data_IF_185100759447
#
_entry.id   IF_185100759447
#
_cell.length_a   1.000
_cell.length_b   1.000
_cell.length_c   1.000
_cell.angle_alpha   90.00
_cell.angle_beta   90.00
_cell.angle_gamma   90.00
#
_symmetry.space_group_name_H-M   'P 1'
#
loop_
_entity.id
_entity.type
_entity.pdbx_description
1 polymer ?
#
# COMPACT_ATOMS: atom_id res chain seq x y z
N UNK A 1 37.55 6.16 3.74
CA UNK A 1 36.33 6.42 3.40
C UNK A 1 35.16 6.40 3.79
N UNK A 2 34.36 7.55 3.73
CA UNK A 2 33.08 7.67 4.91
C UNK A 2 32.00 7.90 3.78
N UNK A 3 31.13 6.59 4.01
CA UNK A 3 29.61 6.13 2.91
C UNK A 3 28.90 7.36 3.38
N UNK A 4 29.16 8.01 2.20
CA UNK A 4 28.15 9.17 2.04
C UNK A 4 26.62 7.86 1.76
N UNK A 5 25.65 6.89 1.98
CA UNK A 5 24.89 6.40 1.76
C UNK A 5 23.57 7.60 2.17
N UNK A 6 23.49 8.15 1.09
CA UNK A 6 23.07 9.34 0.60
C UNK A 6 21.58 9.13 1.02
N UNK A 7 21.38 9.78 2.03
CA UNK A 7 19.55 9.87 2.11
C UNK A 7 18.95 10.23 1.05
N UNK A 8 18.11 9.96 0.33
CA UNK A 8 17.25 10.47 -0.84
C UNK A 8 17.16 11.55 -0.22
N UNK A 9 17.97 13.10 -0.65
CA UNK A 9 18.05 14.62 -0.16
C UNK A 9 16.19 14.89 -0.38
N UNK A 10 15.83 15.61 0.62
CA UNK A 10 15.04 16.48 1.53
C UNK A 10 14.06 16.63 0.37
N UNK A 11 14.54 17.42 -0.44
CA UNK A 11 13.81 18.10 -1.46
C UNK A 11 13.41 17.36 -2.68
N UNK A 12 13.94 16.05 -3.01
CA UNK A 12 13.41 14.37 -3.84
C UNK A 12 12.95 13.76 -2.94
N UNK A 13 12.66 13.50 -1.61
CA UNK A 13 11.79 12.58 -1.37
C UNK A 13 10.45 14.20 -1.50
N UNK A 14 10.81 14.89 -1.21
CA UNK A 14 9.06 15.68 -1.21
C UNK A 14 8.67 15.93 -2.59
N UNK A 15 9.45 16.02 -3.49
CA UNK A 15 8.81 16.45 -5.12
C UNK A 15 7.74 14.94 -5.13
N UNK A 16 8.92 13.99 -5.29
CA UNK A 16 8.21 12.02 -4.89
C UNK A 16 6.75 11.93 -4.17
N UNK A 17 6.64 12.76 -2.87
CA UNK A 17 5.83 12.42 -2.28
C UNK A 17 4.54 13.81 -2.40
N UNK A 18 4.73 14.72 -2.96
CA UNK A 18 3.74 15.82 -3.60
C UNK A 18 3.61 15.04 -5.13
N UNK A 19 4.09 14.48 -5.75
CA UNK A 19 3.89 13.74 -7.09
C UNK A 19 2.64 12.61 -6.98
N UNK A 20 3.40 11.48 -6.13
CA UNK A 20 1.96 10.72 -5.69
C UNK A 20 1.09 11.06 -4.85
N UNK A 21 0.93 11.82 -4.05
CA UNK A 21 -0.33 12.28 -3.43
C UNK A 21 -1.23 12.99 -4.21
N UNK A 22 -0.53 13.79 -5.20
CA UNK A 22 -1.48 14.77 -6.49
C UNK A 22 -2.16 13.99 -7.40
N UNK A 23 -1.11 12.87 -8.27
CA UNK A 23 -1.45 12.20 -9.25
C UNK A 23 -1.61 10.52 -9.55
N UNK A 24 -1.08 9.90 -8.29
CA UNK A 24 -1.12 8.93 -7.65
C UNK A 24 -2.09 8.26 -6.35
N UNK A 25 -3.11 8.99 -5.89
CA UNK A 25 -3.43 9.04 -4.50
C UNK A 25 -4.48 7.66 -4.72
N UNK A 26 -4.71 6.88 -5.36
CA UNK A 26 -5.75 5.80 -5.70
C UNK A 26 -4.57 4.60 -5.73
N UNK A 27 -3.20 4.77 -5.72
CA UNK A 27 -1.94 3.83 -5.48
C UNK A 27 -2.12 3.97 -4.28
N UNK A 28 -1.82 4.83 -3.62
CA UNK A 28 -1.38 5.10 -2.00
C UNK A 28 -2.70 4.39 -1.47
N UNK A 29 -3.96 4.03 -1.66
CA UNK A 29 -5.13 3.69 -1.33
C UNK A 29 -5.00 2.26 -1.30
N UNK A 30 -4.70 1.80 -2.69
CA UNK A 30 -4.17 0.10 -2.83
C UNK A 30 -3.19 -0.37 -1.54
N UNK A 31 -1.77 0.76 -2.10
CA UNK A 31 -1.33 0.21 -0.75
C UNK A 31 -1.60 -0.22 0.63
N UNK A 32 -2.36 1.13 0.94
CA UNK A 32 -2.99 0.64 2.62
C UNK A 32 -4.22 -0.91 2.47
N UNK A 33 -4.48 -1.07 1.66
CA UNK A 33 -5.61 -1.81 1.36
C UNK A 33 -5.07 -3.63 1.36
N UNK A 34 -3.85 -3.16 0.59
CA UNK A 34 -3.13 -4.69 0.28
C UNK A 34 -2.40 -4.76 1.83
N UNK A 35 -1.57 -4.25 2.23
CA UNK A 35 -0.76 -4.27 3.38
C UNK A 35 -0.84 -3.91 4.82
N UNK A 36 -2.09 -2.82 5.04
CA UNK A 36 -2.43 -2.86 6.16
C UNK A 36 -3.81 -3.43 6.56
N UNK A 37 -4.77 -3.30 7.48
CA UNK A 37 -5.70 -4.10 8.23
C UNK A 37 -6.86 -2.47 7.74
N UNK A 38 -6.56 -1.30 7.19
CA UNK A 38 -7.73 -0.57 6.93
C UNK A 38 -8.07 -1.11 5.20
N UNK A 39 -9.30 -1.45 5.29
CA UNK A 39 -9.82 -1.72 3.98
C UNK A 39 -10.47 0.12 3.95
N UNK A 40 -10.89 0.26 4.97
CA UNK A 40 -11.98 1.77 4.91
C UNK A 40 -11.20 2.88 5.07
N UNK A 41 -10.96 3.96 4.78
CA UNK A 41 -10.51 5.28 5.02
C UNK A 41 -11.16 6.21 4.27
N UNK A 42 -11.24 7.14 4.94
CA UNK A 42 -11.82 8.67 4.12
C UNK A 42 -11.00 9.26 3.33
N UNK A 43 -9.58 9.25 3.47
CA UNK A 43 -8.21 9.86 2.86
C UNK A 43 -7.06 9.08 3.03
N UNK A 44 -6.25 9.39 2.35
CA UNK A 44 -4.76 8.60 2.03
C UNK A 44 -3.51 9.56 1.64
N UNK A 45 -3.13 10.03 2.30
CA UNK A 45 -1.63 10.57 1.92
C UNK A 45 -0.24 9.89 2.52
N UNK A 46 0.41 10.41 1.47
CA UNK A 46 2.04 9.85 1.62
C UNK A 46 2.54 11.13 2.35
N UNK A 47 3.57 10.62 3.47
CA UNK A 47 4.01 11.86 4.27
C UNK A 47 5.62 11.78 4.05
N UNK A 48 6.37 10.79 3.51
CA UNK A 48 7.54 10.19 3.33
C UNK A 48 7.98 9.11 2.79
N UNK A 49 9.20 9.01 2.11
CA UNK A 49 9.50 7.79 0.92
C UNK A 49 11.04 7.40 1.79
N UNK A 50 11.31 6.49 2.60
CA UNK A 50 13.04 5.91 3.38
C UNK A 50 12.78 4.86 2.05
N UNK A 51 14.20 4.55 2.33
CA UNK A 51 15.09 3.58 1.32
C UNK A 51 14.03 2.26 1.54
N UNK A 52 13.77 1.51 2.39
CA UNK A 52 13.07 0.39 2.98
C UNK A 52 11.47 0.41 2.84
N UNK A 53 10.98 1.59 3.14
CA UNK A 53 9.63 2.23 3.30
C UNK A 53 8.89 3.05 3.20
N UNK A 54 7.74 3.26 2.74
CA UNK A 54 6.95 4.39 2.92
C UNK A 54 6.16 4.60 4.21
N UNK A 55 6.16 6.20 4.29
CA UNK A 55 4.88 6.55 5.18
C UNK A 55 3.98 7.15 4.84
N UNK A 56 2.84 6.56 5.33
CA UNK A 56 1.45 6.69 4.66
C UNK A 56 0.42 7.27 6.44
N UNK A 57 -0.10 8.57 5.80
CA UNK A 57 -0.85 8.81 6.83
C UNK A 57 -2.56 8.72 6.14
N UNK A 58 -3.19 7.89 6.85
CA UNK A 58 -4.87 7.24 6.61
C UNK A 58 -5.77 8.53 7.20
N UNK A 59 -6.86 9.26 6.65
CA UNK A 59 -7.95 9.74 7.85
C UNK A 59 -9.35 8.48 7.90
N UNK A 60 -9.18 8.28 9.12
CA UNK A 60 -10.14 7.28 9.07
C UNK A 60 -11.80 8.60 10.21
N UNK A 61 -12.84 7.99 10.50
CA UNK A 61 -13.99 8.53 11.23
C UNK A 61 -13.03 8.87 12.82
N UNK A 62 -12.21 7.76 13.21
CA UNK A 62 -11.52 7.95 14.47
C UNK A 62 -10.77 9.01 14.48
N UNK A 63 -10.08 9.29 13.22
CA UNK A 63 -8.84 10.37 13.42
C UNK A 63 -7.63 10.00 12.52
N UNK A 64 -6.49 10.58 12.75
CA UNK A 64 -5.30 10.24 11.21
C UNK A 64 -4.54 8.98 12.00
N UNK A 65 -4.20 8.22 11.30
CA UNK A 65 -3.07 7.39 11.42
C UNK A 65 -1.84 7.42 10.49
N UNK A 66 -0.92 7.11 11.45
CA UNK A 66 0.48 6.27 10.66
C UNK A 66 0.69 4.99 9.97
N UNK A 67 0.47 4.89 9.05
CA UNK A 67 0.82 3.54 8.53
C UNK A 67 2.37 3.82 7.57
N UNK A 68 2.96 2.73 7.65
CA UNK A 68 4.38 2.17 7.15
C UNK A 68 4.14 1.02 6.28
N UNK A 69 4.48 1.10 4.93
CA UNK A 69 4.60 -0.06 3.88
C UNK A 69 5.82 0.14 3.51
N UNK A 70 6.23 -1.63 3.85
CA UNK A 70 7.50 -1.96 3.45
C UNK A 70 7.58 -2.08 1.56
N UNK A 71 9.12 -1.51 1.28
CA UNK A 71 9.12 -1.29 0.12
C UNK A 71 10.06 -2.47 -0.46
N UNK A 72 9.11 -3.19 -1.80
CA UNK A 72 9.81 -4.66 -1.82
C UNK A 72 11.62 -4.47 -2.26
N UNK A 73 11.88 -3.79 -2.65
CA UNK A 73 13.34 -2.75 -3.49
C UNK A 73 13.96 -1.62 -2.62
N UNK A 74 14.84 -1.33 -2.31
CA UNK A 74 15.59 -0.71 -1.77
C UNK A 74 15.51 0.63 -2.40
N UNK A 75 15.16 2.03 -2.04
CA UNK A 75 14.86 3.18 -2.55
C UNK A 75 15.99 4.11 -2.53
N UNK A 76 17.28 3.56 -3.09
CA UNK A 76 18.63 4.32 -2.83
C UNK A 76 18.62 6.06 -3.41
N UNK A 77 18.29 5.76 -4.80
CA UNK A 77 17.89 6.92 -5.45
C UNK A 77 16.55 7.08 -6.47
N UNK A 78 16.78 8.10 -7.18
CA UNK A 78 15.17 8.49 -7.72
C UNK A 78 14.46 7.13 -8.97
N UNK A 79 15.73 6.75 -9.24
CA UNK A 79 15.16 5.74 -10.49
C UNK A 79 14.80 4.28 -9.75
N UNK A 80 15.82 3.92 -8.77
CA UNK A 80 14.88 3.01 -8.14
C UNK A 80 14.01 3.34 -6.88
N UNK A 81 13.58 4.28 -6.26
CA UNK A 81 12.56 4.83 -5.69
C UNK A 81 11.32 4.61 -6.68
N UNK A 82 11.40 5.49 -7.95
CA UNK A 82 9.96 4.92 -8.96
C UNK A 82 9.80 3.66 -9.52
N UNK A 83 11.05 2.83 -9.27
CA UNK A 83 10.61 1.52 -9.67
C UNK A 83 10.18 0.46 -8.62
N UNK A 84 10.65 0.65 -7.22
CA UNK A 84 10.34 -0.05 -5.88
C UNK A 84 8.54 0.59 -5.99
N UNK A 85 8.40 1.99 -6.35
CA UNK A 85 6.94 2.33 -6.42
C UNK A 85 5.53 1.34 -7.05
N UNK A 86 6.82 1.50 -8.18
CA UNK A 86 5.66 0.86 -9.75
C UNK A 86 5.89 -0.96 -9.02
N UNK A 87 6.80 -1.18 -8.40
CA UNK A 87 6.97 -2.67 -8.12
C UNK A 87 5.46 -2.66 -6.99
N UNK A 88 5.49 -2.18 -6.44
CA UNK A 88 4.75 -1.92 -5.12
C UNK A 88 3.57 -2.28 -5.46
N UNK A 89 3.05 -1.04 -6.75
CA UNK A 89 1.70 -0.79 -7.06
C UNK A 89 1.01 -2.29 -8.15
N UNK A 90 2.11 -2.86 -8.43
CA UNK A 90 1.67 -4.04 -9.41
C UNK A 90 1.45 -5.52 -7.89
N UNK A 91 2.25 -5.41 -7.44
CA UNK A 91 2.10 -6.32 -6.08
C UNK A 91 1.23 -6.19 -5.23
N UNK A 92 0.55 -4.89 -4.71
CA UNK A 92 -0.72 -4.35 -3.97
C UNK A 92 -2.15 -4.57 -4.86
N UNK A 93 -2.23 -4.41 -6.27
CA UNK A 93 -2.94 -5.29 -7.11
C UNK A 93 -3.49 -6.45 -6.68
N UNK A 94 -2.12 -7.25 -7.01
CA UNK A 94 -2.25 -8.77 -7.48
C UNK A 94 -2.90 -9.29 -5.58
N UNK A 95 -2.43 -8.91 -4.93
CA UNK A 95 -2.91 -9.14 -3.26
C UNK A 95 -3.91 -9.00 -3.00
N UNK A 96 -4.78 -7.74 -3.70
CA UNK A 96 -6.51 -7.50 -3.23
C UNK A 96 -6.71 -8.09 -4.57
N UNK A 97 -6.25 -8.77 -5.67
CA UNK A 97 -7.08 -9.94 -6.87
C UNK A 97 -7.18 -11.18 -5.69
N UNK A 98 -6.22 -11.42 -5.27
CA UNK A 98 -6.15 -12.72 -4.46
C UNK A 98 -7.06 -12.70 -3.40
N UNK A 99 -7.07 -11.66 -2.80
CA UNK A 99 -7.62 -11.57 -1.42
C UNK A 99 -9.35 -11.98 -1.92
N UNK A 100 -9.66 -11.21 -2.78
CA UNK A 100 -10.86 -10.95 -3.47
C UNK A 100 -11.84 -12.24 -4.20
N UNK A 101 -10.99 -13.14 -4.71
CA UNK A 101 -10.68 -14.59 -4.79
C UNK A 101 -10.52 -15.46 -3.59
N UNK A 102 -10.16 -15.85 -2.83
CA UNK A 102 -9.84 -16.45 -1.15
C UNK A 102 -11.07 -15.79 -0.70
N UNK A 103 -11.90 -14.83 -0.60
CA UNK A 103 -13.35 -14.08 -0.23
C UNK A 103 -14.64 -14.47 -0.51
N UNK A 104 -14.85 -15.06 -2.17
CA UNK A 104 -15.26 -15.76 -2.94
C UNK A 104 -15.36 -16.97 -2.16
N UNK A 105 -14.11 -17.93 -2.54
CA UNK A 105 -13.85 -18.67 -2.43
C UNK A 105 -14.70 -19.28 -0.82
N UNK A 106 -14.26 -19.00 0.41
CA UNK A 106 -14.90 -18.83 1.50
C UNK A 106 -16.51 -18.57 1.66
N UNK A 107 -16.98 -17.74 1.08
CA UNK A 107 -18.84 -17.63 0.51
C UNK A 107 -19.08 -18.83 0.05
N UNK A 108 -18.64 -19.45 -0.96
CA UNK A 108 -19.01 -20.51 -2.12
C UNK A 108 -19.26 -21.54 -1.14
N UNK A 109 -18.25 -22.26 -0.03
CA UNK A 109 -17.97 -23.15 0.67
C UNK A 109 -18.74 -22.86 1.87
N UNK A 110 -19.22 -21.67 2.43
CA UNK A 110 -20.28 -21.62 3.42
C UNK A 110 -21.80 -22.01 2.96
N UNK A 111 -22.44 -21.47 1.57
CA UNK A 111 -23.76 -21.42 1.34
C UNK A 111 -23.76 -23.36 0.87
N UNK A 112 -23.11 -24.30 0.85
CA UNK A 112 -23.12 -25.55 0.48
C UNK A 112 -23.53 -26.82 1.22
N UNK A 113 -23.27 -26.03 2.80
CA UNK A 113 -23.75 -26.82 3.77
C UNK A 113 -25.15 -26.65 4.74
N UNK A 114 -26.89 -25.83 3.71
CA UNK A 114 -27.53 -25.66 4.22
C UNK A 114 -28.77 -25.92 2.88
N UNK A 115 -28.50 -27.25 2.41
CA UNK A 115 -29.17 -27.94 1.91
C UNK A 115 -29.66 -29.31 2.32
N UNK A 116 -29.14 -30.02 2.83
CA UNK A 116 -29.76 -32.01 3.24
C UNK A 116 -30.62 -31.35 4.78
N UNK A 117 -31.38 -30.65 5.16
CA UNK A 117 -32.42 -31.06 6.00
C UNK A 117 -33.73 -30.79 5.83
N UNK A 118 -34.26 -31.25 4.73
CA UNK A 118 -36.04 -31.12 4.78
C UNK A 118 -36.27 -32.44 3.85
N UNK A 119 -36.60 -34.03 4.31
CA UNK A 119 -36.94 -34.84 3.86
C UNK A 119 -37.02 -35.89 4.69
#
# INVERSE_FOLDING_TARGET
MMNISTSLSTALSQSIVEHMNKDHKQALADYVRAYSEYQTFDDVEMVAIHTRHIDLEIVTGEGKVAVAIPLPESANDVSNARQALVILAHESRRTLAKRAQAKQEAEVSSSALEQDNNG
#
